data_IF_045140707358
#
_entry.id   IF_045140707358
#
_cell.length_a   1.000
_cell.length_b   1.000
_cell.length_c   1.000
_cell.angle_alpha   90.00
_cell.angle_beta   90.00
_cell.angle_gamma   90.00
#
_symmetry.space_group_name_H-M   'P 1'
#
loop_
_entity.id
_entity.type
_entity.pdbx_description
1 polymer ?
#
# COMPACT_ATOMS: atom_id res chain seq x y z
N UNK A 1 -1.17 -2.85 24.72
CA UNK A 1 -0.18 -3.86 24.22
C UNK A 1 0.19 -2.70 22.86
N UNK A 2 1.92 -2.07 22.82
CA UNK A 2 2.18 -1.70 21.89
C UNK A 2 1.68 -1.92 20.74
N UNK A 3 0.84 -1.77 19.60
CA UNK A 3 0.58 -2.66 18.19
C UNK A 3 2.52 -3.03 17.67
N UNK A 4 2.74 -3.83 17.37
CA UNK A 4 3.77 -4.78 16.66
C UNK A 4 4.16 -3.31 15.50
N UNK A 5 4.79 -3.05 15.51
CA UNK A 5 5.65 -2.03 14.41
C UNK A 5 6.51 -2.65 13.41
N UNK A 6 5.69 -3.41 12.61
CA UNK A 6 6.23 -4.64 11.43
C UNK A 6 6.52 -3.41 9.92
N UNK A 7 7.66 -2.89 9.67
CA UNK A 7 8.12 -1.86 8.61
C UNK A 7 7.67 -2.13 7.71
N UNK A 8 7.41 -3.56 6.92
CA UNK A 8 6.61 -3.74 5.54
C UNK A 8 5.26 -3.74 6.14
N UNK A 9 4.50 -3.57 6.98
CA UNK A 9 2.71 -3.31 7.12
C UNK A 9 3.01 -1.96 6.98
N UNK A 10 3.61 -0.90 7.71
CA UNK A 10 3.82 0.38 7.07
C UNK A 10 4.03 0.86 6.07
N UNK A 11 4.72 0.21 5.27
CA UNK A 11 5.57 0.48 3.48
C UNK A 11 4.03 0.13 2.57
N UNK A 12 3.58 -1.16 3.26
CA UNK A 12 2.07 -1.69 2.73
C UNK A 12 1.30 -0.50 2.63
N UNK A 13 0.96 -0.31 3.67
CA UNK A 13 -0.44 1.07 4.25
C UNK A 13 0.26 1.98 3.44
N UNK A 14 0.84 2.37 3.14
CA UNK A 14 1.39 3.29 2.48
C UNK A 14 1.49 3.31 0.49
N UNK A 15 1.64 1.98 0.24
CA UNK A 15 1.17 1.78 -1.31
C UNK A 15 -0.25 1.55 -1.68
N UNK A 16 -1.22 1.15 -0.22
CA UNK A 16 -2.41 1.09 -0.07
C UNK A 16 -3.30 2.58 -0.12
N UNK A 17 -2.52 3.52 0.38
CA UNK A 17 -3.06 5.12 0.40
C UNK A 17 -2.48 5.08 -1.03
N UNK A 18 -1.26 5.01 -1.53
CA UNK A 18 -1.21 5.71 -3.19
C UNK A 18 -2.31 4.87 -4.17
N UNK A 19 -2.62 3.45 -3.94
CA UNK A 19 -3.96 3.31 -4.66
C UNK A 19 -5.27 4.01 -4.54
N UNK A 20 -5.57 4.24 -3.55
CA UNK A 20 -6.59 4.97 -2.85
C UNK A 20 -6.41 6.66 -3.52
N UNK A 21 -5.52 7.47 -3.70
CA UNK A 21 -4.82 8.48 -4.11
C UNK A 21 -5.72 9.10 -5.65
N UNK A 22 -4.78 7.44 -6.51
CA UNK A 22 -4.98 6.47 -7.67
C UNK A 22 -6.74 6.73 -8.00
N UNK A 23 -7.67 6.42 -7.01
CA UNK A 23 -8.93 5.92 -7.47
C UNK A 23 -9.63 6.64 -7.22
N UNK A 24 -9.36 8.00 -6.10
CA UNK A 24 -10.25 9.08 -5.72
C UNK A 24 -9.64 10.65 -5.89
N UNK A 25 -8.17 10.68 -5.96
CA UNK A 25 -8.08 12.14 -6.28
C UNK A 25 -7.06 12.26 -7.39
N UNK A 26 -7.81 11.98 -8.22
CA UNK A 26 -6.93 11.72 -9.49
C UNK A 26 -6.13 13.05 -10.31
N UNK A 27 -6.74 14.50 -9.76
CA UNK A 27 -6.09 15.44 -9.87
C UNK A 27 -4.85 16.10 -9.30
N UNK A 28 -4.89 15.28 -7.92
CA UNK A 28 -3.39 15.45 -7.36
C UNK A 28 -2.63 14.95 -7.35
N UNK A 29 -2.57 13.26 -8.68
CA UNK A 29 -1.70 13.10 -9.05
C UNK A 29 -1.17 11.80 -7.86
N UNK A 30 -0.38 10.46 -8.38
CA UNK A 30 0.15 10.09 -7.16
C UNK A 30 1.58 9.91 -7.82
N UNK A 31 2.51 10.15 -7.14
CA UNK A 31 4.10 10.28 -7.39
C UNK A 31 4.60 8.44 -7.68
N UNK A 32 3.99 7.44 -7.03
CA UNK A 32 4.11 5.94 -7.96
C UNK A 32 2.33 5.04 -7.87
N UNK A 33 2.04 5.13 -9.61
CA UNK A 33 1.05 4.25 -9.30
C UNK A 33 0.89 2.57 -8.76
N UNK A 34 -0.23 2.89 -7.89
CA UNK A 34 -0.24 1.36 -7.61
C UNK A 34 -1.53 0.61 -7.85
N UNK A 35 -1.53 -0.75 -8.39
CA UNK A 35 -2.76 -1.29 -8.34
C UNK A 35 -2.96 -2.27 -7.63
N UNK A 36 -4.39 -2.76 -7.42
CA UNK A 36 -4.77 -4.10 -6.74
C UNK A 36 -4.25 -5.25 -6.95
N UNK A 37 -3.58 -5.58 -7.96
CA UNK A 37 -2.72 -6.63 -8.61
C UNK A 37 -1.27 -6.41 -7.93
N UNK A 38 -0.67 -5.22 -7.42
CA UNK A 38 0.59 -5.40 -7.28
C UNK A 38 0.48 -5.42 -5.42
N UNK A 39 -0.68 -4.73 -4.92
CA UNK A 39 -0.65 -4.79 -3.58
C UNK A 39 -0.83 -6.21 -3.63
N UNK A 40 -1.67 -7.03 -3.96
CA UNK A 40 -1.60 -8.84 -3.69
C UNK A 40 -0.59 -9.43 -4.02
N UNK A 41 0.09 -9.76 -4.83
CA UNK A 41 1.46 -9.94 -4.95
C UNK A 41 2.07 -9.73 -4.03
N UNK A 42 2.66 -8.15 -3.16
CA UNK A 42 3.11 -7.99 -2.16
C UNK A 42 2.84 -8.96 -0.85
N UNK A 43 1.32 -8.60 -0.87
CA UNK A 43 0.52 -9.30 0.40
C UNK A 43 0.62 -10.93 0.16
N UNK A 44 0.83 -11.79 -0.69
CA UNK A 44 1.30 -13.14 -0.93
C UNK A 44 2.63 -13.39 -0.71
N UNK A 45 3.24 -12.40 -1.38
CA UNK A 45 5.15 -12.93 -0.94
C UNK A 45 5.29 -12.83 0.64
N UNK A 46 4.33 -12.32 1.36
CA UNK A 46 5.14 -11.91 2.91
C UNK A 46 5.32 -13.25 3.48
N UNK A 47 6.22 -13.44 4.47
CA UNK A 47 6.57 -14.74 5.39
C UNK A 47 5.41 -14.69 6.18
N UNK A 48 4.94 -16.05 6.52
CA UNK A 48 3.26 -16.00 7.71
C UNK A 48 4.34 -16.21 8.88
#
# INVERSE_FOLDING_TARGET
KAGVREPALEEFRWLLEELRVGLFAQELRTPMPVSVKRLQKIWDSRPR
#
